data_IF_979126591626
#
_entry.id   IF_979126591626
#
_cell.length_a   1.000
_cell.length_b   1.000
_cell.length_c   1.000
_cell.angle_alpha   90.00
_cell.angle_beta   90.00
_cell.angle_gamma   90.00
#
_symmetry.space_group_name_H-M   'P 1'
#
loop_
_entity.id
_entity.type
_entity.pdbx_description
1 polymer ?
#
# COMPACT_ATOMS: atom_id res chain seq x y z
N UNK A 1 -12.20 -12.06 -5.63
CA UNK A 1 -10.43 -11.14 -5.58
C UNK A 1 -9.22 -12.11 -4.74
N UNK A 2 -9.66 -13.12 -4.20
CA UNK A 2 -8.69 -14.45 -3.62
C UNK A 2 -8.29 -14.63 -4.59
N UNK A 3 -8.69 -15.04 -5.66
CA UNK A 3 -8.12 -15.83 -6.81
C UNK A 3 -7.13 -14.74 -7.48
N UNK A 4 -7.58 -13.27 -7.63
CA UNK A 4 -6.55 -12.70 -8.25
C UNK A 4 -5.14 -12.71 -7.42
N UNK A 5 -5.50 -12.20 -5.84
CA UNK A 5 -4.05 -12.59 -5.12
C UNK A 5 -3.38 -13.99 -5.26
N UNK A 6 -4.09 -14.47 -4.88
CA UNK A 6 -3.19 -16.42 -5.42
C UNK A 6 -2.85 -15.97 -6.66
N UNK A 7 -2.78 -15.87 -7.97
CA UNK A 7 -1.99 -15.33 -9.02
C UNK A 7 -1.23 -14.38 -8.87
N UNK A 8 -1.07 -13.38 -8.30
CA UNK A 8 -0.14 -12.59 -7.64
C UNK A 8 0.87 -12.91 -6.86
N UNK A 9 0.24 -13.89 -6.04
CA UNK A 9 1.89 -14.11 -5.11
C UNK A 9 2.22 -15.54 -5.94
N UNK A 10 1.45 -16.36 -7.01
CA UNK A 10 1.96 -17.46 -7.06
C UNK A 10 3.39 -17.24 -8.63
N UNK A 11 2.79 -15.68 -8.78
CA UNK A 11 3.28 -15.21 -10.06
C UNK A 11 4.72 -14.41 -9.46
N UNK A 12 4.78 -13.73 -8.43
CA UNK A 12 5.72 -13.20 -7.58
C UNK A 12 7.09 -14.13 -7.20
N UNK A 13 6.31 -15.25 -6.64
CA UNK A 13 7.22 -16.70 -6.44
C UNK A 13 8.04 -17.13 -7.63
N UNK A 14 7.41 -17.20 -8.61
CA UNK A 14 8.12 -17.61 -10.19
C UNK A 14 9.32 -16.33 -10.78
N UNK A 15 8.93 -15.08 -10.28
CA UNK A 15 9.77 -13.71 -10.43
C UNK A 15 10.99 -13.91 -9.17
N UNK A 16 10.64 -14.20 -8.16
CA UNK A 16 11.43 -14.26 -7.62
C UNK A 16 12.41 -15.31 -7.59
N UNK A 17 11.91 -16.94 -7.99
CA UNK A 17 12.65 -17.85 -8.16
C UNK A 17 13.61 -17.45 -9.68
N UNK A 18 12.99 -16.79 -10.63
CA UNK A 18 13.42 -16.58 -11.92
C UNK A 18 15.16 -15.40 -11.79
N UNK A 19 15.19 -14.40 -10.60
CA UNK A 19 15.41 -13.56 -10.85
C UNK A 19 16.93 -14.13 -9.57
N UNK A 20 17.01 -15.65 -9.14
CA UNK A 20 17.69 -16.01 -9.01
C UNK A 20 18.62 -16.81 -9.53
N UNK A 21 17.91 -17.44 -11.15
CA UNK A 21 18.89 -18.04 -12.39
C UNK A 21 19.98 -17.31 -12.99
N UNK A 22 21.08 -18.14 -13.27
CA UNK A 22 22.35 -17.33 -13.72
C UNK A 22 22.17 -16.91 -15.14
N UNK A 23 21.12 -17.62 -16.02
CA UNK A 23 21.04 -17.24 -17.16
C UNK A 23 19.93 -15.82 -17.33
N UNK A 24 19.35 -15.15 -15.80
CA UNK A 24 18.54 -14.41 -15.95
C UNK A 24 19.21 -13.35 -15.39
N UNK A 25 20.64 -13.44 -14.60
CA UNK A 25 21.71 -12.30 -14.20
C UNK A 25 22.05 -12.09 -15.15
N UNK A 26 22.89 -12.74 -15.61
CA UNK A 26 23.45 -12.77 -16.80
C UNK A 26 22.85 -11.72 -18.27
N UNK A 27 22.01 -11.50 -18.23
CA UNK A 27 20.86 -11.00 -19.03
C UNK A 27 20.21 -9.28 -18.05
N UNK A 28 20.89 -8.18 -18.11
CA UNK A 28 21.16 -6.88 -17.76
C UNK A 28 19.44 -6.54 -18.16
N UNK A 29 19.01 -6.59 -19.04
CA UNK A 29 17.83 -5.88 -19.96
C UNK A 29 16.54 -6.70 -18.70
N UNK A 30 16.75 -8.42 -19.10
CA UNK A 30 15.76 -9.22 -18.51
C UNK A 30 15.24 -8.97 -16.52
N UNK A 31 16.89 -8.82 -15.94
CA UNK A 31 16.64 -8.75 -14.59
C UNK A 31 16.24 -7.29 -14.35
N UNK A 32 16.28 -6.40 -15.10
CA UNK A 32 15.93 -5.04 -14.76
C UNK A 32 14.32 -5.02 -14.81
N UNK A 33 13.61 -5.67 -15.64
CA UNK A 33 12.19 -6.06 -15.79
C UNK A 33 11.94 -6.85 -14.83
N UNK A 34 12.18 -8.03 -14.81
CA UNK A 34 11.85 -8.44 -13.50
C UNK A 34 11.81 -8.17 -12.35
N UNK A 35 12.70 -6.98 -11.60
CA UNK A 35 13.37 -6.69 -10.93
C UNK A 35 12.46 -5.68 -10.47
N UNK A 36 12.22 -4.89 -11.63
CA UNK A 36 10.61 -3.66 -11.85
C UNK A 36 9.50 -4.56 -11.03
N UNK A 37 9.43 -5.56 -12.11
CA UNK A 37 8.14 -6.25 -11.71
C UNK A 37 7.36 -7.15 -9.86
N UNK A 38 8.63 -7.29 -9.97
CA UNK A 38 8.74 -7.93 -8.16
C UNK A 38 8.12 -7.12 -7.02
N UNK A 39 9.17 -5.65 -7.81
CA UNK A 39 9.02 -4.30 -6.65
C UNK A 39 7.78 -3.65 -6.20
N UNK A 40 7.48 -4.36 -8.00
CA UNK A 40 5.73 -3.87 -7.96
C UNK A 40 4.39 -4.36 -7.21
N UNK A 41 5.07 -5.61 -6.97
CA UNK A 41 3.96 -7.09 -6.74
C UNK A 41 4.37 -6.99 -5.29
N UNK A 42 5.28 -6.93 -4.75
CA UNK A 42 5.59 -6.65 -3.58
C UNK A 42 4.91 -6.17 -2.13
N UNK A 43 4.50 -5.30 -2.05
CA UNK A 43 3.67 -4.72 -1.13
C UNK A 43 2.33 -5.42 -1.16
N UNK A 44 2.23 -5.85 -2.55
CA UNK A 44 0.26 -6.91 -2.47
C UNK A 44 0.54 -8.10 -1.82
N UNK A 45 1.43 -8.79 -1.85
CA UNK A 45 2.25 -9.94 -1.81
C UNK A 45 2.74 -10.33 -0.07
N UNK A 46 3.12 -9.23 0.66
CA UNK A 46 3.30 -9.23 1.91
C UNK A 46 2.08 -8.74 2.47
N UNK A 47 1.04 -7.74 2.21
CA UNK A 47 -0.14 -7.98 2.60
C UNK A 47 -1.13 -8.96 2.57
N UNK A 48 -1.01 -10.03 1.48
CA UNK A 48 -1.98 -10.80 1.73
C UNK A 48 -1.49 -12.16 2.47
N UNK A 49 0.24 -12.19 2.41
CA UNK A 49 0.52 -13.28 3.47
C UNK A 49 0.40 -12.69 4.59
N UNK A 50 0.35 -11.00 5.09
CA UNK A 50 -0.09 -10.94 6.69
C UNK A 50 -2.22 -11.58 7.13
N UNK A 51 -2.31 -10.90 6.08
CA UNK A 51 -3.86 -11.62 5.76
C UNK A 51 -4.39 -13.44 5.78
N UNK A 52 -3.33 -14.15 5.05
CA UNK A 52 -3.42 -15.39 5.29
C UNK A 52 -2.70 -15.94 6.88
N UNK A 53 -2.23 -15.64 7.43
CA UNK A 53 -1.84 -15.32 8.67
C UNK A 53 -2.49 -15.23 9.68
N UNK A 54 -3.26 -13.87 9.77
CA UNK A 54 -4.45 -13.51 10.57
C UNK A 54 -5.65 -14.36 10.53
N UNK A 55 -5.89 -15.05 9.21
CA UNK A 55 -7.15 -16.21 8.74
C UNK A 55 -6.83 -17.44 9.79
N UNK A 56 -5.36 -17.45 9.53
CA UNK A 56 -5.05 -18.74 10.19
C UNK A 56 -4.74 -18.63 11.81
N UNK A 57 -4.68 -17.67 12.17
CA UNK A 57 -4.90 -17.19 13.74
C UNK A 57 -6.11 -17.49 14.21
N UNK A 58 -7.28 -16.69 13.53
CA UNK A 58 -9.05 -17.15 13.37
C UNK A 58 -8.78 -18.35 13.67
N UNK A 59 -8.62 -19.09 13.15
CA UNK A 59 -9.04 -20.23 13.21
C UNK A 59 -7.95 -21.28 13.84
N UNK A 60 -7.36 -21.13 14.07
CA UNK A 60 -6.23 -21.86 15.75
C UNK A 60 -7.11 -21.46 16.70
N UNK A 61 -7.80 -20.09 17.00
CA UNK A 61 -8.74 -19.43 18.36
C UNK A 61 -10.14 -20.36 18.27
N UNK A 62 -10.63 -19.95 16.99
CA UNK A 62 -11.99 -20.86 16.95
C UNK A 62 -11.66 -23.05 17.30
N UNK A 63 -10.57 -23.19 16.93
CA UNK A 63 -10.25 -24.61 17.34
C UNK A 63 -10.24 -24.39 18.60
N UNK A 64 -9.19 -23.66 19.79
CA UNK A 64 -9.42 -23.85 21.03
C UNK A 64 -10.60 -23.32 21.24
N UNK A 65 -11.26 -22.62 21.02
CA UNK A 65 -12.58 -22.57 21.73
C UNK A 65 -13.76 -23.63 21.48
N UNK A 66 -13.59 -24.22 20.55
CA UNK A 66 -14.19 -25.55 20.63
C UNK A 66 -13.87 -26.71 20.92
N UNK A 67 -12.69 -26.72 21.21
CA UNK A 67 -11.92 -28.43 21.66
C UNK A 67 -10.83 -28.37 23.04
N UNK A 68 -10.76 -27.33 23.67
CA UNK A 68 -10.30 -26.85 24.69
C UNK A 68 -11.35 -27.21 26.15
N UNK A 69 -10.89 -27.63 26.99
CA UNK A 69 -11.79 -27.64 28.31
C UNK A 69 -11.05 -27.13 28.93
N UNK A 70 -9.99 -26.13 29.10
CA UNK A 70 -9.78 -25.08 29.72
C UNK A 70 -10.42 -23.85 29.54
N UNK A 71 -11.11 -23.37 31.03
CA UNK A 71 -11.76 -22.24 30.28
C UNK A 71 -11.22 -20.62 30.37
N UNK A 72 -10.13 -20.49 30.96
CA UNK A 72 -8.89 -19.30 30.91
C UNK A 72 -9.05 -19.31 29.55
N UNK A 73 -8.43 -20.40 29.02
CA UNK A 73 -7.67 -20.45 27.46
C UNK A 73 -8.86 -20.08 26.49
N UNK A 74 -10.37 -20.62 27.04
CA UNK A 74 -11.55 -20.31 25.99
C UNK A 74 -11.59 -18.70 25.70
N UNK A 75 -11.27 -18.57 27.03
CA UNK A 75 -11.46 -16.87 27.44
C UNK A 75 -10.53 -16.00 26.55
N UNK A 76 -9.65 -16.40 26.73
CA UNK A 76 -8.39 -15.59 26.13
C UNK A 76 -8.65 -15.57 24.75
N UNK A 77 -8.78 -17.02 24.06
CA UNK A 77 -8.79 -17.17 22.50
C UNK A 77 -10.06 -16.28 22.16
N UNK A 78 -11.31 -16.07 22.59
CA UNK A 78 -12.28 -15.09 22.84
C UNK A 78 -12.08 -13.58 22.34
N UNK A 79 -11.10 -13.21 23.22
CA UNK A 79 -10.32 -11.84 23.39
C UNK A 79 -9.81 -11.43 22.16
N UNK A 80 -8.88 -12.43 21.85
CA UNK A 80 -8.42 -12.55 20.25
C UNK A 80 -8.94 -12.57 19.28
N UNK A 81 -9.72 -12.96 19.15
CA UNK A 81 -10.95 -13.45 17.79
C UNK A 81 -11.47 -12.25 17.70
N UNK A 82 -12.21 -11.07 18.83
CA UNK A 82 -12.44 -10.27 18.27
C UNK A 82 -11.34 -9.23 17.57
N UNK A 83 -10.03 -9.09 17.84
CA UNK A 83 -9.02 -8.66 17.82
C UNK A 83 -8.33 -8.62 16.29
N UNK A 84 -8.13 -10.16 15.88
CA UNK A 84 -8.02 -10.64 14.84
C UNK A 84 -8.93 -10.62 13.67
N UNK A 85 -10.47 -10.42 13.79
CA UNK A 85 -11.73 -9.81 12.72
C UNK A 85 -11.31 -8.76 12.32
N UNK A 86 -11.11 -8.20 13.56
CA UNK A 86 -11.03 -6.47 12.96
C UNK A 86 -9.80 -6.25 12.36
N UNK A 87 -8.48 -6.70 12.67
CA UNK A 87 -7.36 -6.71 11.81
C UNK A 87 -8.01 -7.43 10.47
N UNK A 88 -8.43 -8.77 10.22
CA UNK A 88 -8.85 -9.01 8.99
C UNK A 88 -9.59 -8.45 8.02
N UNK A 89 -10.54 -7.79 8.87
CA UNK A 89 -11.50 -6.83 7.54
C UNK A 89 -10.46 -5.59 7.32
N UNK A 90 -9.95 -4.89 8.12
CA UNK A 90 -8.91 -3.82 7.40
C UNK A 90 -7.67 -4.07 6.56
N UNK A 91 -7.36 -5.28 7.07
CA UNK A 91 -6.46 -5.88 6.19
C UNK A 91 -6.83 -5.89 4.72
N UNK A 92 -7.95 -6.66 4.79
CA UNK A 92 -8.61 -6.88 3.25
C UNK A 92 -9.66 -5.81 2.67
N UNK A 93 -9.52 -4.77 3.34
CA UNK A 93 -10.31 -3.67 2.69
C UNK A 93 -8.46 -2.55 1.75
N UNK A 94 -7.67 -3.18 2.66
CA UNK A 94 -6.31 -2.37 2.07
C UNK A 94 -5.70 -3.30 1.05
N UNK A 95 -5.90 -4.31 1.09
CA UNK A 95 -5.73 -5.46 -0.25
C UNK A 95 -6.61 -5.16 -1.55
N UNK A 96 -8.32 -4.54 -1.45
CA UNK A 96 -8.47 -3.98 -2.14
C UNK A 96 -8.48 -2.89 -2.43
N UNK A 97 -7.81 -1.94 -2.08
CA UNK A 97 -6.88 -0.49 -2.51
C UNK A 97 -5.62 -1.20 -3.27
N UNK A 98 -4.78 -1.91 -2.71
CA UNK A 98 -3.95 -2.45 -3.69
C UNK A 98 -3.84 -2.92 -4.64
N UNK A 99 -5.31 -3.71 -5.12
CA UNK A 99 -5.96 -4.72 -6.40
C UNK A 99 -6.14 -3.57 -7.63
N UNK A 100 -6.57 -1.55 -6.55
CA UNK A 100 -6.50 -0.91 -7.98
C UNK A 100 -5.98 -1.23 -8.77
N UNK A 101 -6.09 -1.15 -10.33
CA UNK A 101 -5.20 -1.14 -11.07
C UNK A 101 -4.43 0.90 -11.11
N UNK A 102 -2.82 0.73 -10.72
CA UNK A 102 -2.24 1.81 -10.52
C UNK A 102 -2.42 2.55 -11.60
N UNK A 103 -2.44 4.46 -11.78
CA UNK A 103 -2.75 4.95 -12.55
C UNK A 103 -0.99 4.92 -13.18
N UNK A 104 -1.07 4.62 -14.43
CA UNK A 104 0.11 5.55 -15.27
C UNK A 104 0.98 6.19 -14.99
N UNK A 105 0.25 7.23 -14.46
CA UNK A 105 0.24 8.80 -13.64
C UNK A 105 1.00 8.93 -12.12
N UNK A 106 0.32 7.54 -11.67
CA UNK A 106 0.81 7.97 -10.29
C UNK A 106 2.40 7.82 -9.55
N UNK A 107 3.12 7.58 -10.35
CA UNK A 107 4.75 6.98 -10.62
C UNK A 107 5.04 8.26 -11.10
N UNK A 108 4.69 9.32 -11.52
CA UNK A 108 5.12 10.55 -12.24
C UNK A 108 4.85 12.17 -11.49
N UNK A 109 5.86 12.57 -11.43
CA UNK A 109 5.69 14.25 -11.06
C UNK A 109 4.84 14.89 -11.38
N UNK A 110 4.71 15.82 -10.30
CA UNK A 110 2.69 16.02 -11.01
C UNK A 110 3.12 17.95 -10.58
N UNK A 111 2.88 18.55 -11.29
CA UNK A 111 3.00 19.93 -11.92
C UNK A 111 1.50 20.53 -10.83
N UNK A 112 1.75 21.81 -9.67
CA UNK A 112 0.68 21.84 -9.03
C UNK A 112 0.55 23.75 -9.87
N UNK A 113 -0.74 24.15 -9.85
CA UNK A 113 -1.25 25.53 -10.24
C UNK A 113 -1.99 25.83 -9.42
N UNK A 114 -1.74 26.95 -8.57
CA UNK A 114 -2.50 27.30 -7.74
C UNK A 114 -3.26 29.34 -8.09
N UNK A 115 -4.47 29.33 -8.36
CA UNK A 115 -4.76 30.31 -9.09
C UNK A 115 -5.73 31.36 -8.23
N UNK A 116 -5.93 32.57 -8.17
CA UNK A 116 -6.94 33.06 -7.15
C UNK A 116 -8.18 32.53 -8.24
N UNK A 117 -8.95 32.83 -7.05
CA UNK A 117 -10.59 32.93 -7.91
C UNK A 117 -11.02 33.95 -7.60
N UNK A 118 -12.41 34.04 -7.77
CA UNK A 118 -13.18 35.35 -7.16
C UNK A 118 -12.88 35.74 -5.70
N UNK A 119 -12.57 37.03 -5.92
CA UNK A 119 -12.40 37.58 -4.32
C UNK A 119 -11.01 38.40 -4.58
N UNK A 120 -10.97 39.15 -5.74
CA UNK A 120 -9.67 40.10 -5.74
C UNK A 120 -8.50 39.16 -4.48
N UNK A 121 -8.10 40.54 -3.30
CA UNK A 121 -6.78 40.39 -2.68
C UNK A 121 -6.89 39.29 -1.86
N UNK A 122 -8.64 39.15 -1.21
CA UNK A 122 -8.50 38.13 -0.24
C UNK A 122 -8.06 36.76 -1.33
N UNK A 123 -8.97 36.54 -2.27
CA UNK A 123 -8.44 35.36 -3.46
C UNK A 123 -7.11 35.49 -3.52
N UNK A 124 -6.49 36.44 -3.83
CA UNK A 124 -4.69 36.34 -3.31
C UNK A 124 -4.11 35.69 -1.84
N UNK A 125 -4.54 35.81 -1.04
CA UNK A 125 -3.57 35.71 0.21
C UNK A 125 -4.33 34.20 0.46
N UNK A 126 -5.68 33.84 -0.10
CA UNK A 126 -6.11 32.38 0.44
C UNK A 126 -4.79 31.58 -0.94
N UNK A 127 -4.84 31.67 -1.63
CA UNK A 127 -3.89 31.05 -2.75
C UNK A 127 -2.49 31.26 -2.25
N UNK A 128 -1.81 32.19 -1.59
CA UNK A 128 -0.54 32.38 -0.77
C UNK A 128 -0.53 31.12 -0.06
N UNK A 129 -1.57 30.75 0.84
CA UNK A 129 -2.31 30.33 1.97
C UNK A 129 -1.90 28.81 1.61
N UNK A 130 -2.84 28.70 0.53
CA UNK A 130 -2.51 27.03 -0.14
C UNK A 130 -1.47 26.60 -0.37
N UNK A 131 -0.54 27.78 -1.32
CA UNK A 131 1.08 27.43 -1.33
C UNK A 131 2.06 27.01 -0.72
N UNK A 132 1.82 27.53 1.17
CA UNK A 132 2.49 27.70 2.12
C UNK A 132 1.61 26.11 2.42
N UNK A 133 0.65 25.83 2.75
CA UNK A 133 0.38 24.41 2.56
C UNK A 133 0.81 23.55 2.66
N UNK A 134 0.89 23.76 0.75
CA UNK A 134 1.30 22.41 0.31
C UNK A 134 2.99 22.60 0.21
N UNK A 135 3.54 23.23 -0.06
CA UNK A 135 5.08 23.48 0.57
C UNK A 135 5.22 22.82 1.88
N UNK A 136 4.80 23.05 2.72
CA UNK A 136 5.05 22.44 4.29
C UNK A 136 4.86 20.73 3.99
N UNK A 137 3.37 20.80 3.57
CA UNK A 137 3.01 19.36 3.04
C UNK A 137 4.42 18.44 2.47
N UNK A 138 4.58 18.60 1.53
CA UNK A 138 5.54 18.36 0.24
C UNK A 138 6.75 17.85 1.13
N UNK A 139 7.51 19.24 1.75
CA UNK A 139 8.63 19.28 2.29
C UNK A 139 8.62 17.50 4.01
N UNK A 140 7.21 17.59 4.43
CA UNK A 140 6.88 16.52 5.59
C UNK A 140 7.11 15.24 4.78
N UNK A 141 7.04 15.00 3.57
CA UNK A 141 6.74 13.51 2.62
C UNK A 141 8.48 13.75 1.84
N UNK A 142 9.85 14.41 2.28
CA UNK A 142 10.98 14.50 1.33
C UNK A 142 10.92 14.84 -0.23
N UNK A 143 9.38 15.11 -0.20
CA UNK A 143 9.83 15.44 -1.85
C UNK A 143 10.94 16.41 -2.66
N UNK A 144 10.91 16.73 -3.48
CA UNK A 144 11.55 17.71 -4.63
C UNK A 144 10.41 18.42 -5.01
N UNK A 145 10.67 19.71 -4.37
CA UNK A 145 10.11 20.75 -5.09
C UNK A 145 10.46 21.87 -5.82
N UNK A 146 10.34 22.68 -6.75
CA UNK A 146 10.45 23.41 -7.69
C UNK A 146 9.26 24.23 -8.11
N UNK A 147 9.74 25.91 -7.77
CA UNK A 147 9.26 26.48 -8.43
C UNK A 147 9.21 27.51 -9.55
N UNK A 148 8.38 27.22 -10.65
CA UNK A 148 8.58 27.09 -11.80
C UNK A 148 7.92 28.94 -11.94
N UNK A 149 6.53 29.32 -11.73
CA UNK A 149 6.70 30.74 -11.58
C UNK A 149 5.62 31.06 -10.41
N UNK A 150 5.96 32.46 -10.16
CA UNK A 150 5.12 32.94 -9.54
C UNK A 150 4.84 34.27 -9.93
N UNK A 151 3.43 35.05 -10.02
CA UNK A 151 3.03 36.20 -9.74
C UNK A 151 2.24 37.02 -8.82
N UNK A 152 3.36 37.36 -7.67
CA UNK A 152 2.98 38.11 -6.76
C UNK A 152 1.67 39.49 -7.01
N UNK A 153 0.68 38.75 -6.49
CA UNK A 153 -0.37 39.97 -6.47
C UNK A 153 -0.47 41.13 -5.88
#
# INVERSE_FOLDING_TARGET
MFDRLDKIENKFDEITTLLSESYIISNQKKYINLAKEHSELLPIVEKYREYKGIVKSIEEDEKIIRESDDLELKEIAKQELEELQYKKDTTEERLKYLLLPRDPSDAKNVIMEIRAGTGGDEAGLFAADLYRMYLKYSEKKDWNIEEISVNPG
#
